data_IF_334720299281
#
_entry.id   IF_334720299281
#
_cell.length_a   1.000
_cell.length_b   1.000
_cell.length_c   1.000
_cell.angle_alpha   90.00
_cell.angle_beta   90.00
_cell.angle_gamma   90.00
#
_symmetry.space_group_name_H-M   'P 1'
#
loop_
_entity.id
_entity.type
_entity.pdbx_description
1 polymer ?
#
# COMPACT_ATOMS: atom_id res chain seq x y z
N UNK A 1 14.59 6.69 29.52
CA UNK A 1 13.45 6.19 28.78
C UNK A 1 12.80 7.63 28.07
N UNK A 2 13.16 8.14 27.17
CA UNK A 2 11.95 9.20 26.50
C UNK A 2 11.10 8.14 25.98
N UNK A 3 9.98 8.81 26.86
CA UNK A 3 8.29 8.58 26.19
C UNK A 3 8.16 9.46 24.82
N UNK A 4 8.12 8.74 23.79
CA UNK A 4 8.22 8.93 22.62
C UNK A 4 6.35 9.38 22.48
N UNK A 5 6.56 10.89 22.65
CA UNK A 5 5.09 11.21 22.39
C UNK A 5 4.41 11.21 20.99
N UNK A 6 3.37 10.30 21.65
CA UNK A 6 1.64 10.31 20.38
C UNK A 6 2.35 11.26 19.87
N UNK A 7 2.37 11.35 18.08
CA UNK A 7 2.27 12.31 17.03
C UNK A 7 0.81 12.69 17.59
N UNK A 8 0.88 14.01 17.69
CA UNK A 8 -0.83 14.48 17.30
C UNK A 8 -1.10 14.68 15.65
N UNK A 9 -2.30 13.60 15.94
CA UNK A 9 -2.84 13.69 14.03
C UNK A 9 -3.69 14.83 14.15
N UNK A 10 -3.57 15.46 13.10
CA UNK A 10 -4.31 16.77 12.83
C UNK A 10 -5.68 16.32 12.34
N UNK A 11 -5.82 14.80 11.31
CA UNK A 11 -7.14 14.22 11.16
C UNK A 11 -7.63 13.23 11.78
N UNK A 12 -8.65 12.89 11.79
CA UNK A 12 -9.51 12.19 12.61
C UNK A 12 -8.36 10.40 12.54
N UNK A 13 -8.18 10.12 11.26
CA UNK A 13 -7.33 9.08 10.66
C UNK A 13 -6.45 8.93 9.88
N UNK A 14 -5.35 10.13 10.09
CA UNK A 14 -4.16 10.54 9.94
C UNK A 14 -3.35 9.27 9.94
N UNK A 15 -2.71 8.72 8.75
CA UNK A 15 -1.67 7.92 8.17
C UNK A 15 -0.52 8.56 7.52
N UNK A 16 0.87 8.87 7.88
CA UNK A 16 1.52 9.43 7.32
C UNK A 16 2.13 8.20 6.38
N UNK A 17 2.53 7.90 5.17
CA UNK A 17 2.70 7.54 4.44
C UNK A 17 3.74 7.58 3.93
N UNK A 18 4.70 7.01 3.41
CA UNK A 18 6.21 7.43 2.73
C UNK A 18 6.44 5.85 1.86
N UNK A 19 7.53 6.26 0.85
CA UNK A 19 7.62 5.41 -0.21
C UNK A 19 9.10 5.93 -0.85
N UNK A 20 10.10 5.36 -1.68
CA UNK A 20 11.36 5.92 -2.13
C UNK A 20 11.53 4.98 -3.15
N UNK A 21 11.83 5.88 -4.35
CA UNK A 21 11.89 5.54 -5.70
C UNK A 21 13.57 4.40 -6.07
N UNK A 22 13.95 3.69 -6.48
CA UNK A 22 15.34 3.87 -7.40
C UNK A 22 15.69 4.54 -8.21
N UNK A 23 14.77 5.40 -9.13
CA UNK A 23 15.09 6.52 -10.28
C UNK A 23 16.82 6.72 -9.52
N UNK A 24 17.40 6.56 -10.91
CA UNK A 24 18.61 7.54 -10.61
C UNK A 24 19.94 6.56 -9.61
N UNK A 25 19.14 5.36 -9.53
CA UNK A 25 20.08 4.39 -8.93
C UNK A 25 21.13 4.00 -9.60
N UNK A 26 22.35 3.97 -9.67
CA UNK A 26 22.90 2.99 -10.61
C UNK A 26 24.09 1.65 -10.23
N UNK A 27 23.64 1.02 -11.37
CA UNK A 27 24.78 -0.10 -10.57
C UNK A 27 25.64 -0.47 -10.24
N UNK A 28 25.59 -1.46 -9.01
CA UNK A 28 26.56 -1.41 -8.12
C UNK A 28 27.32 -2.63 -7.71
N UNK A 29 28.11 -3.04 -6.86
CA UNK A 29 29.27 -4.29 -7.29
C UNK A 29 28.17 -5.51 -5.86
N UNK A 30 27.72 -5.10 -4.89
CA UNK A 30 27.38 -5.68 -4.15
C UNK A 30 25.88 -5.11 -3.47
N UNK A 31 25.11 -6.36 -2.56
CA UNK A 31 23.65 -6.03 -1.58
C UNK A 31 24.38 -4.71 -0.84
N UNK A 32 25.91 -4.86 0.28
CA UNK A 32 25.93 -4.29 0.86
C UNK A 32 25.82 -2.02 0.31
N UNK A 33 26.31 -1.91 -1.18
CA UNK A 33 26.39 -0.98 -1.63
C UNK A 33 25.02 -0.42 -1.74
N UNK A 34 23.59 -1.47 -2.44
CA UNK A 34 22.72 -1.14 -2.86
C UNK A 34 21.88 -0.60 -1.43
N UNK A 35 22.08 -1.42 -0.58
CA UNK A 35 21.51 -1.29 0.74
C UNK A 35 22.25 -0.11 1.67
N UNK A 36 23.03 0.47 1.33
CA UNK A 36 23.34 2.21 1.50
C UNK A 36 22.76 2.78 1.01
N UNK A 37 22.74 2.38 -0.33
CA UNK A 37 22.01 4.09 -0.72
C UNK A 37 20.58 3.87 -0.90
N UNK A 38 20.02 2.61 -0.31
CA UNK A 38 18.45 2.73 -0.10
C UNK A 38 17.96 3.27 1.71
N UNK A 39 19.05 3.23 2.45
CA UNK A 39 19.45 3.58 3.39
C UNK A 39 19.49 5.10 3.81
N UNK A 40 20.40 5.87 2.99
CA UNK A 40 20.69 7.37 2.40
C UNK A 40 19.72 7.75 1.76
N UNK A 41 18.68 7.05 1.46
CA UNK A 41 17.29 7.80 0.73
C UNK A 41 16.31 7.65 1.69
N UNK A 42 16.22 6.91 2.74
CA UNK A 42 15.21 6.45 3.44
C UNK A 42 15.47 7.81 5.17
N UNK A 43 16.96 8.87 4.88
CA UNK A 43 17.34 9.35 5.95
C UNK A 43 16.22 11.04 5.32
N UNK A 44 16.19 11.05 3.88
CA UNK A 44 15.00 11.78 3.87
C UNK A 44 13.96 12.21 4.22
N UNK A 45 13.07 10.89 4.35
CA UNK A 45 11.87 10.46 5.18
C UNK A 45 11.51 10.60 6.47
N UNK A 46 12.45 10.26 7.20
CA UNK A 46 12.65 10.06 8.77
C UNK A 46 12.10 11.64 9.34
N UNK A 47 12.26 12.60 8.81
CA UNK A 47 11.83 14.06 9.29
C UNK A 47 10.09 14.41 10.09
N UNK A 48 9.42 12.94 9.01
CA UNK A 48 8.14 13.57 8.35
C UNK A 48 7.64 12.34 9.52
N UNK A 49 8.28 11.56 10.29
CA UNK A 49 7.93 10.25 11.10
C UNK A 49 6.67 9.34 10.72
N UNK A 50 6.85 8.72 9.73
CA UNK A 50 6.16 8.14 9.17
C UNK A 50 5.40 7.03 9.73
N UNK A 51 4.20 6.45 9.68
CA UNK A 51 3.51 5.45 9.76
C UNK A 51 3.78 3.96 9.15
N UNK A 52 4.08 4.46 8.40
CA UNK A 52 4.59 3.28 7.48
C UNK A 52 5.65 3.34 6.05
N UNK A 53 6.45 2.89 6.17
CA UNK A 53 7.41 2.78 4.43
C UNK A 53 7.27 1.82 3.64
N UNK A 54 6.89 2.27 2.54
CA UNK A 54 7.24 1.10 1.14
C UNK A 54 8.52 1.23 0.61
N UNK A 55 9.30 0.02 0.14
CA UNK A 55 10.31 -0.10 -0.79
C UNK A 55 9.88 -0.53 -1.98
N UNK A 56 11.12 -0.39 -3.01
CA UNK A 56 10.51 -1.36 -4.03
C UNK A 56 11.21 -2.32 -4.23
N UNK A 57 10.08 -2.93 -5.22
CA UNK A 57 10.89 -4.27 -5.47
C UNK A 57 11.98 -5.44 -5.41
N UNK A 58 12.26 -6.37 -4.68
CA UNK A 58 13.40 -6.61 -4.55
C UNK A 58 14.79 -6.05 -4.14
N UNK A 59 14.15 -4.68 -3.38
CA UNK A 59 15.24 -3.95 -3.09
C UNK A 59 16.27 -3.68 -2.56
N UNK A 60 16.85 -4.76 -2.37
CA UNK A 60 18.22 -5.59 -2.18
C UNK A 60 19.36 -6.07 -3.37
N UNK A 61 18.39 -6.56 -3.95
CA UNK A 61 19.60 -6.76 -5.61
C UNK A 61 19.26 -6.47 -6.76
N UNK A 62 18.28 -5.17 -6.74
CA UNK A 62 17.81 -4.45 -8.17
C UNK A 62 18.71 -3.64 -8.67
N UNK A 63 19.39 -3.91 -9.39
CA UNK A 63 21.05 -3.76 -10.43
C UNK A 63 21.79 -4.24 -9.46
N UNK A 64 22.43 -5.31 -9.16
CA UNK A 64 23.80 -5.47 -8.22
C UNK A 64 23.95 -6.59 -9.19
N UNK A 65 25.38 -6.87 -9.18
CA UNK A 65 26.27 -7.16 -10.23
C UNK A 65 26.57 -8.24 -9.37
N UNK A 66 27.16 -8.52 -8.17
CA UNK A 66 27.41 -9.93 -7.70
C UNK A 66 25.78 -10.83 -7.66
N UNK A 67 24.94 -10.52 -7.32
CA UNK A 67 23.89 -11.76 -7.80
C UNK A 67 23.70 -12.04 -8.98
N UNK A 68 23.89 -13.54 -8.44
CA UNK A 68 24.11 -14.70 -9.38
C UNK A 68 22.85 -15.71 -9.33
N UNK A 69 22.26 -16.09 -8.51
CA UNK A 69 21.32 -16.84 -8.08
C UNK A 69 20.26 -16.31 -6.99
N UNK A 70 19.41 -16.65 -7.07
CA UNK A 70 18.12 -16.64 -5.63
C UNK A 70 18.43 -16.82 -4.56
N UNK A 71 19.24 -18.34 -4.74
CA UNK A 71 19.62 -19.24 -3.60
C UNK A 71 20.59 -18.38 -2.63
N UNK A 72 21.21 -17.64 -3.09
CA UNK A 72 22.74 -16.43 -2.70
C UNK A 72 21.95 -15.71 -1.90
N UNK A 73 20.63 -15.55 -2.08
CA UNK A 73 20.48 -13.90 -1.84
C UNK A 73 18.78 -13.83 -0.81
N UNK A 74 18.15 -15.03 -1.01
CA UNK A 74 16.99 -15.49 -0.26
C UNK A 74 17.62 -15.74 1.19
N UNK A 75 16.56 -14.70 1.98
CA UNK A 75 15.95 -14.90 3.69
C UNK A 75 15.02 -16.06 3.79
N UNK A 76 15.64 -16.34 5.27
CA UNK A 76 14.17 -17.10 5.91
C UNK A 76 13.64 -17.12 6.49
N UNK A 77 12.09 -17.11 5.99
CA UNK A 77 10.95 -16.61 6.74
C UNK A 77 10.40 -16.69 8.26
N UNK A 78 11.44 -17.86 8.62
CA UNK A 78 11.43 -18.14 9.99
C UNK A 78 12.26 -17.45 10.97
N UNK A 79 13.31 -16.99 9.99
CA UNK A 79 14.43 -16.12 10.54
C UNK A 79 14.93 -14.78 10.11
N UNK A 80 14.84 -13.47 10.51
CA UNK A 80 15.70 -12.61 9.68
C UNK A 80 16.99 -12.82 9.65
N UNK A 81 17.27 -12.79 8.24
CA UNK A 81 18.06 -12.37 7.56
C UNK A 81 19.06 -11.08 8.02
N UNK A 82 20.50 -10.71 6.73
CA UNK A 82 20.33 -8.87 6.96
C UNK A 82 19.83 -8.15 6.52
N UNK A 83 19.48 -8.70 5.64
CA UNK A 83 18.28 -7.42 5.01
C UNK A 83 17.54 -6.80 5.72
N UNK A 84 16.42 -7.84 6.10
CA UNK A 84 15.23 -7.98 6.85
C UNK A 84 15.55 -7.25 8.23
N UNK A 85 16.79 -8.09 9.16
CA UNK A 85 17.33 -7.61 10.25
C UNK A 85 17.41 -6.09 10.16
N UNK A 86 18.10 -5.42 8.79
CA UNK A 86 18.34 -3.82 8.86
C UNK A 86 17.43 -3.03 8.79
N UNK A 87 16.17 -3.82 7.99
CA UNK A 87 14.96 -3.09 7.80
C UNK A 87 13.92 -2.83 8.98
N UNK A 88 14.45 -4.05 9.71
CA UNK A 88 13.94 -4.14 11.24
C UNK A 88 14.02 -3.20 12.07
N UNK A 89 15.60 -2.74 12.35
CA UNK A 89 16.08 -1.48 13.36
C UNK A 89 15.65 -0.35 12.94
N UNK A 90 15.66 0.22 11.06
CA UNK A 90 15.29 0.99 10.84
C UNK A 90 13.24 1.09 11.45
N UNK A 91 12.75 -0.02 11.49
CA UNK A 91 11.64 0.00 12.13
C UNK A 91 11.33 0.21 13.49
N UNK A 92 12.08 -0.08 13.93
CA UNK A 92 12.35 0.40 15.30
C UNK A 92 12.71 1.80 15.87
N UNK A 93 13.91 2.09 14.85
CA UNK A 93 14.34 3.41 15.16
C UNK A 93 13.35 4.60 14.80
N UNK A 94 12.73 4.62 13.68
CA UNK A 94 12.20 5.18 13.46
C UNK A 94 10.45 4.94 13.81
N UNK A 95 10.15 4.73 14.94
CA UNK A 95 9.04 3.80 15.51
C UNK A 95 7.99 3.49 14.01
N UNK A 96 7.83 2.93 13.31
CA UNK A 96 6.79 3.23 12.07
C UNK A 96 7.24 1.71 11.72
N UNK A 97 5.68 1.05 10.51
CA UNK A 97 5.87 0.15 9.74
C UNK A 97 7.14 0.14 8.58
N UNK A 98 7.26 -0.96 8.61
CA UNK A 98 8.26 -0.94 7.02
C UNK A 98 7.66 -2.49 5.92
N UNK A 99 7.17 -2.33 4.48
CA UNK A 99 7.09 -3.29 3.95
C UNK A 99 8.46 -3.89 3.56
N UNK A 100 9.21 -4.71 3.45
CA UNK A 100 10.52 -5.28 2.88
C UNK A 100 10.55 -6.15 1.96
N UNK A 101 10.53 -5.64 0.92
CA UNK A 101 10.13 -6.34 -0.90
C UNK A 101 11.82 -7.11 -0.91
N UNK A 102 12.08 -8.51 -1.11
CA UNK A 102 13.09 -9.21 -1.30
C UNK A 102 12.89 -10.22 -1.59
N UNK A 103 13.47 -11.19 -1.96
CA UNK A 103 13.43 -12.86 -1.74
C UNK A 103 13.49 -13.50 -0.88
N UNK A 104 12.61 -14.38 -0.59
CA UNK A 104 12.02 -15.31 0.75
C UNK A 104 12.41 -16.84 0.25
N UNK A 105 12.76 -17.64 1.09
CA UNK A 105 12.70 -19.05 1.28
C UNK A 105 11.80 -19.31 2.33
N UNK A 106 11.24 -20.69 2.35
CA UNK A 106 10.10 -21.42 2.92
C UNK A 106 10.38 -22.82 2.60
N UNK A 107 9.79 -23.64 3.67
CA UNK A 107 9.72 -24.99 3.02
C UNK A 107 11.06 -25.71 1.71
N UNK A 108 11.79 -24.81 1.32
CA UNK A 108 12.49 -25.58 0.42
C UNK A 108 12.21 -24.52 -0.96
N UNK A 109 11.15 -23.68 -0.75
CA UNK A 109 10.64 -22.75 -1.91
C UNK A 109 11.10 -21.50 -1.61
N UNK A 110 11.42 -20.88 -3.13
CA UNK A 110 11.58 -19.21 -3.08
C UNK A 110 10.60 -18.44 -3.64
N UNK A 111 10.53 -17.25 -3.23
CA UNK A 111 9.60 -16.67 -3.42
C UNK A 111 9.68 -15.11 -3.28
N UNK A 112 9.34 -14.35 -4.26
CA UNK A 112 9.07 -12.83 -4.22
C UNK A 112 8.52 -12.56 -3.22
N UNK A 113 8.85 -11.48 -2.07
CA UNK A 113 8.29 -11.37 -1.41
C UNK A 113 7.72 -10.09 -0.61
N UNK A 114 7.27 -9.49 0.64
CA UNK A 114 7.33 -8.51 0.66
C UNK A 114 6.90 -8.80 2.31
N UNK A 115 7.59 -8.72 3.51
CA UNK A 115 7.62 -8.83 4.84
C UNK A 115 7.20 -7.68 5.23
N UNK A 116 5.99 -7.46 6.02
CA UNK A 116 5.82 -6.44 7.03
C UNK A 116 6.68 -6.14 8.00
N UNK A 117 6.87 -5.99 8.16
CA UNK A 117 8.07 -5.01 9.84
C UNK A 117 7.19 -4.40 10.68
N UNK A 118 6.92 -4.77 11.77
CA UNK A 118 6.14 -3.82 12.41
C UNK A 118 6.95 -2.65 13.51
N UNK A 119 6.30 -1.89 14.63
CA UNK A 119 7.09 -0.97 14.96
C UNK A 119 7.89 -1.61 15.77
N UNK A 120 7.81 -2.39 16.49
CA UNK A 120 8.89 -3.23 17.30
C UNK A 120 9.84 -3.80 16.23
N UNK A 121 10.13 -4.05 14.51
CA UNK A 121 11.05 -4.45 13.97
C UNK A 121 10.47 -5.86 13.89
N UNK A 122 9.20 -6.76 14.10
CA UNK A 122 8.96 -8.22 14.42
C UNK A 122 8.08 -8.01 13.39
N UNK A 123 8.25 -9.55 12.19
CA UNK A 123 7.42 -9.68 11.14
C UNK A 123 6.27 -9.90 11.84
N UNK A 124 5.27 -8.83 11.54
CA UNK A 124 3.81 -8.84 11.33
C UNK A 124 2.92 -10.02 10.35
N UNK A 125 3.85 -9.99 9.03
CA UNK A 125 3.34 -11.02 8.16
C UNK A 125 4.19 -11.16 6.58
N UNK A 126 3.92 -12.15 6.05
CA UNK A 126 4.45 -11.88 4.85
C UNK A 126 3.56 -12.17 3.38
N UNK A 127 3.73 -11.34 2.51
CA UNK A 127 3.22 -11.69 1.37
C UNK A 127 4.25 -12.09 0.34
N UNK A 128 3.56 -13.05 -0.63
CA UNK A 128 4.45 -13.82 -1.60
C UNK A 128 3.48 -13.04 -2.82
N UNK A 129 4.20 -12.53 -3.91
CA UNK A 129 3.33 -12.25 -5.31
C UNK A 129 3.02 -13.53 -5.77
N UNK A 130 2.08 -13.17 -6.53
CA UNK A 130 1.08 -14.39 -6.61
C UNK A 130 1.01 -14.63 -7.96
N UNK A 131 1.49 -13.64 -8.77
CA UNK A 131 1.59 -13.92 -10.48
C UNK A 131 3.26 -13.44 -10.56
N UNK A 132 4.40 -14.09 -10.26
CA UNK A 132 5.42 -13.63 -10.54
C UNK A 132 5.57 -13.76 -12.60
N UNK A 133 5.78 -13.04 -13.11
CA UNK A 133 6.21 -13.05 -14.22
C UNK A 133 6.71 -14.61 -15.20
N UNK A 134 6.93 -15.07 -15.86
CA UNK A 134 7.23 -16.56 -16.06
C UNK A 134 8.91 -16.31 -16.26
N UNK A 135 9.82 -15.13 -16.34
CA UNK A 135 11.27 -15.88 -16.23
C UNK A 135 11.31 -15.55 -14.84
N UNK A 136 10.97 -14.79 -13.80
CA UNK A 136 11.26 -15.53 -12.00
C UNK A 136 10.96 -16.92 -12.18
N UNK A 137 9.85 -17.49 -12.78
CA UNK A 137 9.38 -18.99 -12.39
C UNK A 137 10.15 -19.54 -12.85
N UNK A 138 10.89 -19.72 -13.99
CA UNK A 138 11.78 -20.40 -14.98
C UNK A 138 13.23 -20.33 -14.72
N UNK A 139 13.37 -21.88 -14.07
CA UNK A 139 14.99 -21.71 -13.59
C UNK A 139 15.88 -21.43 -14.69
N UNK A 140 17.00 -20.11 -13.99
CA UNK A 140 17.88 -19.92 -15.33
C UNK A 140 17.42 -18.46 -16.35
N UNK A 141 16.21 -18.34 -16.49
CA UNK A 141 15.83 -17.62 -16.99
C UNK A 141 15.92 -15.74 -16.97
N UNK A 142 16.25 -15.27 -15.84
CA UNK A 142 15.76 -14.08 -15.29
C UNK A 142 17.11 -14.54 -13.98
N UNK A 143 17.15 -15.21 -12.90
CA UNK A 143 18.46 -15.66 -12.31
C UNK A 143 18.67 -16.86 -12.60
N UNK A 144 20.28 -17.02 -12.46
CA UNK A 144 20.64 -17.91 -12.12
C UNK A 144 20.20 -18.65 -11.39
N UNK A 145 19.95 -20.33 -11.60
CA UNK A 145 19.66 -21.09 -10.65
C UNK A 145 18.18 -21.46 -10.23
N UNK A 146 17.74 -21.76 -9.02
CA UNK A 146 16.12 -21.69 -9.57
C UNK A 146 15.03 -20.48 -9.74
N UNK A 147 14.01 -20.74 -9.47
CA UNK A 147 12.97 -20.09 -9.92
C UNK A 147 12.01 -19.45 -8.64
N UNK A 148 11.44 -18.63 -8.52
CA UNK A 148 10.40 -18.74 -7.77
C UNK A 148 8.94 -19.18 -7.52
N UNK A 149 8.42 -19.50 -6.37
CA UNK A 149 7.20 -19.95 -6.80
C UNK A 149 6.19 -18.94 -6.73
N UNK A 150 4.92 -19.02 -7.06
CA UNK A 150 3.79 -18.40 -7.33
C UNK A 150 2.97 -18.37 -5.80
N UNK A 151 2.31 -17.11 -5.06
CA UNK A 151 1.97 -17.15 -3.64
C UNK A 151 0.69 -17.49 -4.24
N UNK A 152 -0.29 -17.33 -2.77
CA UNK A 152 -1.56 -17.78 -2.86
C UNK A 152 -2.24 -16.91 -3.38
N UNK A 153 -3.89 -17.60 -4.24
CA UNK A 153 -4.39 -16.66 -4.98
C UNK A 153 -5.22 -15.61 -4.02
N UNK A 154 -5.07 -15.98 -3.17
CA UNK A 154 -5.97 -15.10 -2.11
C UNK A 154 -4.58 -14.90 -0.95
N UNK A 155 -4.42 -13.09 -1.69
CA UNK A 155 -3.07 -12.32 -0.92
C UNK A 155 -3.88 -12.27 0.80
N UNK A 156 -2.70 -11.83 1.71
CA UNK A 156 -2.73 -12.16 3.11
C UNK A 156 -3.11 -10.52 3.45
N UNK A 157 -3.62 -10.08 4.41
CA UNK A 157 -3.67 -8.96 4.80
C UNK A 157 -3.25 -9.00 6.31
N UNK A 158 -2.71 -7.54 6.84
CA UNK A 158 -2.16 -7.27 7.85
C UNK A 158 -2.67 -6.15 8.84
N UNK A 159 -3.39 -6.89 10.03
CA UNK A 159 -3.55 -5.70 11.07
C UNK A 159 -2.14 -5.01 11.29
N UNK A 160 -2.83 -3.59 11.70
CA UNK A 160 -1.63 -2.72 11.94
C UNK A 160 -2.38 -1.97 13.04
N UNK A 161 -1.75 -0.77 13.74
CA UNK A 161 -2.40 0.23 15.25
C UNK A 161 -2.87 0.99 14.02
N UNK A 162 -3.02 1.44 12.91
CA UNK A 162 -3.67 2.46 12.41
C UNK A 162 -4.60 2.38 11.13
N UNK A 163 -4.90 0.68 11.03
CA UNK A 163 -5.33 -0.01 9.83
C UNK A 163 -5.10 -1.39 9.69
N UNK A 164 -5.82 -2.24 8.19
CA UNK A 164 -5.61 -2.97 8.08
C UNK A 164 -4.46 -2.74 6.28
N UNK A 165 -3.68 -3.42 6.28
CA UNK A 165 -2.58 -3.26 5.19
C UNK A 165 -2.25 -4.64 4.20
N UNK A 166 -2.75 -4.44 3.09
CA UNK A 166 -2.56 -5.23 1.63
C UNK A 166 -1.11 -5.14 1.20
N UNK A 167 -0.56 -6.09 0.22
CA UNK A 167 0.15 -5.99 -0.52
C UNK A 167 0.35 -6.53 -2.01
N UNK A 168 0.70 -5.54 -3.22
CA UNK A 168 0.13 -6.50 -4.27
C UNK A 168 1.96 -6.42 -4.91
N UNK A 169 2.82 -7.17 -5.74
CA UNK A 169 3.99 -6.90 -6.30
C UNK A 169 3.93 -6.79 -7.80
N UNK A 170 3.79 -5.91 -8.48
CA UNK A 170 4.43 -5.17 -9.71
C UNK A 170 3.32 -6.01 -11.06
N UNK A 171 3.67 -7.49 -11.13
CA UNK A 171 3.15 -7.77 -12.12
C UNK A 171 1.67 -8.48 -11.51
N UNK A 172 1.57 -8.87 -10.40
CA UNK A 172 0.28 -8.43 -9.79
C UNK A 172 -0.94 -7.56 -10.06
N UNK A 173 -0.25 -6.23 -11.28
CA UNK A 173 -1.20 -5.32 -11.01
C UNK A 173 -1.88 -5.58 -12.41
N UNK A 174 -2.02 -7.31 -12.97
CA UNK A 174 -2.36 -7.23 -14.32
C UNK A 174 -3.80 -7.99 -14.25
N UNK A 175 -3.91 -9.05 -12.60
CA UNK A 175 -5.00 -9.25 -12.53
C UNK A 175 -6.18 -8.42 -11.23
N UNK A 176 -7.10 -8.41 -11.61
CA UNK A 176 -8.24 -7.52 -10.89
C UNK A 176 -8.54 -8.04 -9.42
N UNK A 177 -8.61 -9.34 -9.63
CA UNK A 177 -9.55 -10.27 -8.73
C UNK A 177 -7.93 -10.30 -7.13
N UNK A 178 -6.70 -10.29 -7.31
CA UNK A 178 -6.00 -10.22 -6.05
C UNK A 178 -6.80 -8.91 -5.30
N UNK A 179 -6.44 -7.92 -6.33
CA UNK A 179 -6.87 -6.68 -5.38
C UNK A 179 -8.30 -6.58 -5.04
N UNK A 180 -9.29 -6.74 -5.69
CA UNK A 180 -10.74 -6.99 -4.96
C UNK A 180 -10.88 -8.09 -3.66
N UNK A 181 -9.92 -8.96 -3.75
CA UNK A 181 -9.97 -10.23 -2.25
C UNK A 181 -9.27 -9.08 -1.14
N UNK A 182 -8.23 -8.41 -1.10
CA UNK A 182 -7.40 -7.66 -0.17
C UNK A 182 -8.69 -6.90 0.02
N UNK A 183 -9.93 -5.80 -0.69
CA UNK A 183 -10.62 -4.76 -0.42
C UNK A 183 -11.73 -5.80 0.60
N UNK A 184 -12.19 -6.88 0.25
CA UNK A 184 -12.90 -7.82 1.09
C UNK A 184 -12.41 -8.32 2.40
N UNK A 185 -11.13 -8.54 2.14
CA UNK A 185 -10.37 -8.57 3.67
C UNK A 185 -10.55 -7.42 4.53
N UNK A 186 -10.97 -6.30 4.23
CA UNK A 186 -10.65 -5.02 4.62
C UNK A 186 -9.67 -4.11 4.35
N UNK A 187 -8.88 -4.23 3.51
CA UNK A 187 -7.63 -3.53 3.36
C UNK A 187 -7.84 -1.98 3.44
N UNK A 188 -7.34 -1.17 3.84
CA UNK A 188 -6.61 0.21 3.56
C UNK A 188 -6.09 1.05 3.19
N UNK A 189 -5.28 0.26 3.00
CA UNK A 189 -3.86 0.62 2.38
C UNK A 189 -3.00 -0.82 1.85
N UNK A 190 -2.48 -0.34 0.59
CA UNK A 190 -2.15 -1.78 -0.04
C UNK A 190 -0.51 -1.09 -0.77
N UNK A 191 0.58 -1.95 -0.24
CA UNK A 191 1.55 -1.16 -0.56
C UNK A 191 2.14 -2.14 -2.03
N UNK A 192 2.54 -1.05 -2.73
CA UNK A 192 2.98 -1.80 -4.16
C UNK A 192 4.28 -1.68 -4.42
N UNK A 193 4.81 -2.38 -4.17
CA UNK A 193 6.24 -2.07 -4.75
C UNK A 193 6.40 -2.94 -6.01
N UNK A 194 7.91 -2.34 -6.87
CA UNK A 194 7.09 -2.60 -8.36
C UNK A 194 8.84 -2.22 -8.75
N UNK A 195 9.10 -3.11 -10.28
CA UNK A 195 10.28 -2.32 -10.78
C UNK A 195 9.60 -1.67 -11.77
N UNK A 196 8.12 -1.55 -12.25
CA UNK A 196 7.64 -0.48 -13.42
C UNK A 196 6.75 -0.03 -12.78
N UNK A 197 6.27 1.33 -13.36
CA UNK A 197 5.23 2.29 -12.94
C UNK A 197 3.85 1.76 -13.57
N UNK A 198 2.53 1.79 -12.88
CA UNK A 198 1.00 1.27 -13.03
C UNK A 198 0.18 2.36 -12.83
N UNK A 199 0.86 3.80 -12.90
CA UNK A 199 -0.02 4.97 -12.19
C UNK A 199 -1.66 4.29 -13.01
N UNK A 200 -1.75 4.96 -14.13
CA UNK A 200 -3.39 4.34 -14.23
C UNK A 200 -4.35 3.23 -13.78
N UNK A 201 -3.67 1.75 -13.57
CA UNK A 201 -4.24 0.64 -13.13
C UNK A 201 -4.05 1.00 -11.20
N UNK A 202 -2.73 1.45 -11.02
CA UNK A 202 -3.43 1.93 -9.62
C UNK A 202 -3.79 2.85 -9.35
N UNK A 203 -4.27 4.02 -9.86
CA UNK A 203 -5.39 5.00 -9.36
C UNK A 203 -7.01 4.64 -9.57
N UNK A 204 -7.08 3.59 -11.07
CA UNK A 204 -8.35 2.52 -11.02
C UNK A 204 -8.77 1.68 -9.63
N UNK A 205 -7.49 1.02 -9.41
CA UNK A 205 -7.68 0.40 -8.36
C UNK A 205 -8.28 0.81 -6.72
N UNK A 206 -7.41 1.98 -6.58
CA UNK A 206 -7.65 2.68 -5.11
C UNK A 206 -9.23 3.05 -5.33
N UNK A 207 -9.34 3.78 -6.50
CA UNK A 207 -10.82 4.42 -6.86
C UNK A 207 -11.93 2.82 -6.81
N UNK A 208 -11.95 1.96 -7.81
CA UNK A 208 -12.89 0.73 -7.54
C UNK A 208 -12.83 0.02 -5.98
N UNK A 209 -11.81 -0.02 -5.35
CA UNK A 209 -11.25 -1.15 -3.90
C UNK A 209 -11.83 0.27 -3.02
N UNK A 210 -11.55 1.58 -2.76
CA UNK A 210 -11.18 2.32 -2.28
C UNK A 210 -10.52 2.39 -0.58
N UNK A 211 -9.28 2.05 -0.98
CA UNK A 211 -8.20 1.67 -0.17
C UNK A 211 -7.17 3.29 -0.59
N UNK A 212 -6.50 3.40 0.10
CA UNK A 212 -5.21 3.96 -0.37
C UNK A 212 -3.97 3.14 -0.94
N UNK A 213 -3.15 3.73 -1.69
CA UNK A 213 -1.97 2.73 -1.98
C UNK A 213 -0.95 3.60 -2.32
N UNK A 214 0.07 2.91 -1.45
CA UNK A 214 1.79 3.18 -1.73
C UNK A 214 2.53 2.79 -3.13
N UNK A 215 2.82 3.13 -3.58
CA UNK A 215 3.69 2.79 -5.04
C UNK A 215 4.95 3.16 -4.93
N UNK A 216 6.28 2.49 -5.09
CA UNK A 216 7.44 2.44 -5.08
C UNK A 216 8.36 1.84 -5.83
N UNK A 217 8.64 2.18 -7.20
CA UNK A 217 9.12 1.78 -8.09
C UNK A 217 10.82 1.89 -8.22
N UNK A 218 11.32 1.29 -9.65
CA UNK A 218 12.66 1.49 -10.18
C UNK A 218 12.56 3.25 -10.84
N UNK A 219 11.20 3.75 -11.21
CA UNK A 219 10.78 4.79 -11.87
C UNK A 219 10.97 6.31 -10.85
N UNK A 220 9.39 5.24 -10.09
CA UNK A 220 8.69 6.70 -9.41
C UNK A 220 8.63 5.96 -7.72
N UNK A 221 7.87 6.89 -7.09
CA UNK A 221 6.95 6.53 -5.62
C UNK A 221 6.16 7.56 -5.65
N UNK A 222 4.75 7.30 -5.29
CA UNK A 222 3.30 7.87 -5.10
C UNK A 222 2.99 7.22 -4.41
N UNK A 223 2.15 7.80 -3.91
CA UNK A 223 0.50 7.59 -2.84
C UNK A 223 -0.68 8.43 -3.05
N UNK A 224 -1.55 7.39 -3.22
CA UNK A 224 -2.90 7.48 -3.90
C UNK A 224 -3.63 7.22 -2.78
N UNK A 225 -4.80 8.21 -2.86
CA UNK A 225 -5.81 8.00 -1.72
C UNK A 225 -6.99 6.99 -2.56
N UNK A 226 -8.04 7.08 -1.13
CA UNK A 226 -9.05 5.88 -1.56
C UNK A 226 -10.11 6.19 -2.88
N UNK A 227 -9.72 7.57 -3.29
CA UNK A 227 -10.62 7.96 -4.42
C UNK A 227 -9.16 8.11 -5.40
N UNK A 228 -8.81 7.22 -5.64
CA UNK A 228 -7.95 7.59 -7.05
C UNK A 228 -6.80 8.40 -7.14
N UNK A 229 -7.03 9.57 -6.13
CA UNK A 229 -6.15 10.87 -6.73
C UNK A 229 -4.95 10.49 -5.67
N UNK A 230 -3.88 10.88 -6.64
CA UNK A 230 -2.39 10.97 -6.61
C UNK A 230 -2.28 12.39 -5.34
N UNK A 231 -2.25 11.96 -4.23
CA UNK A 231 -1.82 12.87 -2.72
C UNK A 231 -0.36 13.30 -2.74
N UNK A 232 0.78 12.44 -3.29
CA UNK A 232 1.98 12.99 -3.62
C UNK A 232 2.50 11.79 -4.98
N UNK A 233 3.64 12.65 -5.22
CA UNK A 233 4.68 11.76 -6.42
C UNK A 233 5.63 12.17 -6.63
N UNK A 234 6.53 11.10 -6.50
CA UNK A 234 8.24 11.90 -6.75
C UNK A 234 8.49 12.11 -8.45
N UNK A 235 9.45 12.65 -8.76
CA UNK A 235 10.06 12.88 -9.94
C UNK A 235 11.19 13.09 -10.37
N UNK A 236 11.73 13.70 -10.37
CA UNK A 236 13.06 14.43 -10.90
C UNK A 236 13.67 14.85 -9.68
N UNK A 237 13.31 15.14 -9.14
CA UNK A 237 14.44 16.32 -7.47
C UNK A 237 13.82 15.38 -6.17
N UNK A 238 13.14 14.22 -5.91
CA UNK A 238 13.14 14.14 -4.58
C UNK A 238 12.99 12.14 -4.38
N UNK A 239 12.96 12.06 -5.11
CA UNK A 239 13.62 10.09 -5.24
C UNK A 239 12.66 9.94 -3.73
N UNK A 240 11.80 9.96 -3.55
CA UNK A 240 10.58 9.70 -2.01
C UNK A 240 9.89 10.44 -2.19
N UNK A 241 8.43 10.08 -1.78
CA UNK A 241 7.37 10.81 -1.31
C UNK A 241 7.27 10.38 -0.17
N UNK A 242 6.55 11.37 0.77
CA UNK A 242 5.65 11.41 1.89
C UNK A 242 4.60 12.41 2.11
N UNK A 243 3.37 11.46 2.80
CA UNK A 243 2.16 12.58 2.80
C UNK A 243 1.25 11.68 3.68
N UNK A 244 0.75 12.90 4.48
CA UNK A 244 -0.69 12.05 4.76
C UNK A 244 -1.85 11.30 4.13
N UNK A 245 -2.31 10.44 4.92
CA UNK A 245 -3.79 10.06 4.24
C UNK A 245 -4.97 10.00 5.03
N UNK A 246 -5.76 10.53 5.06
CA UNK A 246 -6.64 10.41 6.23
C UNK A 246 -7.91 9.04 5.65
N UNK A 247 -8.01 8.21 6.50
CA UNK A 247 -8.96 7.37 6.64
C UNK A 247 -10.16 7.27 6.74
N UNK A 248 -10.30 8.53 7.46
CA UNK A 248 -11.85 8.77 7.66
C UNK A 248 -12.46 9.97 6.60
N UNK A 249 -12.57 8.72 5.63
CA UNK A 249 -13.25 9.46 3.81
C UNK A 249 -13.71 8.12 3.68
N UNK A 250 -15.05 8.44 3.28
CA UNK A 250 -15.65 7.21 2.58
C UNK A 250 -16.13 7.82 0.97
N UNK A 251 -16.37 7.04 0.10
CA UNK A 251 -16.79 7.70 -1.38
C UNK A 251 -18.81 6.93 -1.49
N UNK A 252 -19.79 8.06 -2.01
CA UNK A 252 -20.78 8.10 -1.71
C UNK A 252 -21.50 8.50 -3.27
N UNK A 253 -22.53 8.31 -3.95
CA UNK A 253 -22.81 8.27 -5.02
C UNK A 253 -23.76 9.59 -4.99
N UNK A 254 -23.75 10.63 -5.83
CA UNK A 254 -23.95 11.92 -5.91
C UNK A 254 -25.68 11.60 -5.85
N UNK A 255 -26.66 10.84 -6.59
CA UNK A 255 -27.63 10.87 -6.75
C UNK A 255 -28.58 9.44 -6.31
N UNK A 256 -29.41 10.05 -5.53
CA UNK A 256 -30.56 11.12 -5.21
C UNK A 256 -30.16 11.99 -3.77
N UNK A 257 -29.01 11.65 -3.45
CA UNK A 257 -28.13 11.92 -2.19
C UNK A 257 -27.70 13.30 -2.00
N UNK A 258 -27.84 14.12 -3.38
CA UNK A 258 -27.17 15.67 -3.19
C UNK A 258 -27.92 16.45 -2.50
N UNK A 259 -29.63 16.00 -2.37
CA UNK A 259 -30.21 16.86 -1.96
C UNK A 259 -29.98 16.81 -0.51
N UNK A 260 -29.63 15.77 0.12
CA UNK A 260 -28.87 15.95 1.47
C UNK A 260 -27.53 16.49 1.99
N UNK A 261 -26.41 17.03 0.72
CA UNK A 261 -25.19 17.16 0.87
C UNK A 261 -25.49 18.69 1.69
N UNK A 262 -26.36 19.57 1.10
CA UNK A 262 -26.46 20.95 1.74
C UNK A 262 -26.94 21.10 3.40
N UNK A 263 -27.80 20.16 3.92
CA UNK A 263 -27.95 19.98 5.20
C UNK A 263 -26.44 19.19 6.11
N UNK A 264 -26.20 18.79 5.85
CA UNK A 264 -24.95 17.80 6.20
C UNK A 264 -23.86 19.18 6.05
N UNK A 265 -23.61 19.77 5.26
CA UNK A 265 -22.72 20.98 5.00
C UNK A 265 -22.79 21.91 5.77
N UNK A 266 -24.09 22.38 5.98
CA UNK A 266 -24.54 23.54 7.02
C UNK A 266 -24.78 23.08 8.97
N UNK A 267 -24.88 21.55 8.75
CA UNK A 267 -25.00 21.16 10.58
C UNK A 267 -23.86 21.18 10.61
N UNK A 268 -22.66 20.51 10.05
CA UNK A 268 -21.11 19.94 10.14
C UNK A 268 -19.83 21.15 9.95
N UNK A 269 -20.38 22.55 9.08
CA UNK A 269 -19.03 22.95 8.79
C UNK A 269 -18.11 22.51 8.15
N UNK A 270 -17.00 22.96 8.69
CA UNK A 270 -15.88 23.12 8.68
C UNK A 270 -15.31 21.86 9.26
N UNK A 271 -15.84 20.91 10.01
CA UNK A 271 -15.95 19.23 10.66
C UNK A 271 -15.53 18.38 9.58
N UNK A 272 -16.12 18.57 8.40
CA UNK A 272 -16.39 17.62 7.36
C UNK A 272 -15.64 18.64 5.61
N UNK A 273 -15.34 17.56 4.84
CA UNK A 273 -15.45 18.05 3.57
C UNK A 273 -16.15 17.39 2.09
N UNK A 274 -16.34 17.59 1.58
CA UNK A 274 -17.75 17.04 0.46
C UNK A 274 -16.34 17.30 -0.98
N UNK A 275 -16.34 15.88 -1.15
CA UNK A 275 -15.29 17.21 -3.13
C UNK A 275 -16.39 15.89 -3.93
N UNK A 276 -16.87 16.74 -4.96
CA UNK A 276 -17.33 15.80 -5.77
C UNK A 276 -16.78 15.67 -7.28
N UNK A 277 -16.89 14.32 -7.58
CA UNK A 277 -16.61 13.66 -8.76
C UNK A 277 -17.63 13.84 -9.77
N UNK A 278 -18.07 14.91 -10.59
CA UNK A 278 -19.24 15.71 -11.31
C UNK A 278 -19.45 13.91 -12.45
N UNK A 279 -17.75 13.63 -13.17
CA UNK A 279 -18.14 13.24 -14.36
C UNK A 279 -18.20 11.82 -14.22
N UNK A 280 -17.77 10.99 -12.87
CA UNK A 280 -17.86 9.62 -12.20
C UNK A 280 -19.61 9.47 -11.54
N UNK A 281 -20.02 10.73 -11.46
CA UNK A 281 -21.53 10.38 -11.02
C UNK A 281 -21.17 9.91 -9.26
N UNK A 282 -20.05 10.35 -8.41
CA UNK A 282 -19.94 10.38 -6.99
C UNK A 282 -18.90 11.03 -6.28
N UNK A 283 -19.47 10.94 -5.06
CA UNK A 283 -18.93 12.16 -4.16
C UNK A 283 -17.77 11.43 -3.08
N UNK A 284 -16.75 11.98 -2.22
CA UNK A 284 -16.52 11.49 -1.08
C UNK A 284 -16.67 12.65 0.11
N UNK A 285 -17.15 12.14 1.24
CA UNK A 285 -17.20 12.86 2.06
C UNK A 285 -16.52 12.04 3.18
N UNK A 286 -15.41 13.13 3.79
CA UNK A 286 -14.54 13.26 4.20
C UNK A 286 -14.47 13.71 6.02
N UNK A 287 -14.35 13.20 7.00
CA UNK A 287 -14.12 13.61 8.23
C UNK A 287 -12.61 14.75 8.48
N UNK A 288 -12.58 15.83 9.19
CA UNK A 288 -12.16 16.91 9.12
C UNK A 288 -11.71 16.81 10.69
N UNK A 289 -12.44 16.13 11.33
CA UNK A 289 -12.64 16.40 13.25
C UNK A 289 -12.57 15.21 13.84
N UNK A 290 -11.82 15.04 14.46
CA UNK A 290 -11.43 13.48 15.33
C UNK A 290 -12.72 12.97 16.27
N UNK A 291 -13.69 14.19 16.19
CA UNK A 291 -15.25 13.48 17.16
C UNK A 291 -15.98 12.94 16.29
N UNK A 292 -15.91 13.44 14.84
CA UNK A 292 -16.88 13.62 13.62
C UNK A 292 -16.88 12.16 13.21
N UNK A 293 -17.55 11.06 13.17
CA UNK A 293 -17.43 9.92 12.44
C UNK A 293 -17.95 10.09 10.90
N UNK A 294 -17.51 9.44 9.46
CA UNK A 294 -18.23 9.26 8.42
C UNK A 294 -19.41 8.70 8.23
N UNK A 295 -19.20 7.74 9.25
CA UNK A 295 -20.46 6.48 9.21
C UNK A 295 -21.48 6.72 9.79
N UNK A 296 -20.89 7.60 10.94
CA UNK A 296 -22.42 8.55 11.96
C UNK A 296 -23.26 9.24 11.12
N UNK A 297 -22.54 10.13 10.46
CA UNK A 297 -23.14 11.45 8.97
C UNK A 297 -23.63 10.24 8.40
N UNK A 298 -23.30 9.40 7.69
CA UNK A 298 -24.57 8.57 6.75
C UNK A 298 -25.36 8.08 7.46
N UNK A 299 -25.12 7.05 8.38
CA UNK A 299 -26.21 6.56 9.21
C UNK A 299 -27.30 7.57 9.75
N UNK A 300 -27.09 9.01 10.35
CA UNK A 300 -27.81 10.14 10.41
C UNK A 300 -28.68 10.43 8.95
N UNK A 301 -28.08 10.77 7.72
CA UNK A 301 -28.71 10.80 7.11
C UNK A 301 -29.24 10.00 6.10
N UNK A 302 -29.16 8.71 6.52
CA UNK A 302 -29.64 7.16 5.46
C UNK A 302 -29.30 7.38 4.39
N UNK A 303 -27.54 7.74 4.14
CA UNK A 303 -26.98 7.29 2.76
C UNK A 303 -26.37 6.24 2.62
N UNK A 304 -26.42 5.57 1.93
CA UNK A 304 -25.57 3.89 1.85
C UNK A 304 -24.00 4.63 1.67
N UNK A 305 -22.66 3.70 2.27
CA UNK A 305 -21.46 4.31 1.61
C UNK A 305 -21.40 3.11 0.10
N UNK A 306 -20.78 3.05 -1.02
CA UNK A 306 -20.45 3.10 -2.21
C UNK A 306 -20.51 1.29 -1.65
N UNK A 307 -19.84 0.35 -1.05
CA UNK A 307 -20.10 -0.70 -1.09
C UNK A 307 -21.88 -1.55 -0.34
N UNK A 308 -22.37 -0.76 0.40
CA UNK A 308 -23.65 -0.67 0.67
C UNK A 308 -24.83 -0.77 -0.81
N UNK A 309 -24.41 -0.10 -1.30
CA UNK A 309 -25.23 0.56 -2.82
C UNK A 309 -25.36 -0.64 -3.31
N UNK A 310 -23.79 -0.54 -4.21
CA UNK A 310 -23.63 -1.49 -4.83
C UNK A 310 -23.90 -3.01 -4.36
N UNK A 311 -23.69 -3.54 -3.20
CA UNK A 311 -24.47 -4.78 -2.57
C UNK A 311 -25.81 -4.57 -2.69
N UNK A 312 -26.48 -4.19 -1.85
CA UNK A 312 -28.33 -3.76 -2.14
C UNK A 312 -28.50 -4.12 -3.51
N UNK A 313 -27.71 -3.03 -4.73
CA UNK A 313 -28.02 -3.04 -5.88
C UNK A 313 -28.06 -4.85 -6.77
N UNK A 314 -26.90 -5.27 -6.24
CA UNK A 314 -26.73 -6.60 -7.02
C UNK A 314 -27.72 -7.66 -6.36
N UNK A 315 -27.92 -7.38 -4.72
CA UNK A 315 -28.82 -8.12 -4.25
C UNK A 315 -30.09 -7.93 -4.72
N UNK A 316 -30.56 -7.28 -5.19
CA UNK A 316 -32.11 -6.52 -5.95
C UNK A 316 -31.78 -7.28 -7.66
N UNK A 317 -30.93 -7.25 -8.32
CA UNK A 317 -30.83 -7.37 -9.86
C UNK A 317 -30.28 -8.97 -10.01
N UNK A 318 -30.46 -9.76 -8.53
CA UNK A 318 -29.90 -11.29 -9.17
C UNK A 318 -31.30 -11.70 -8.51
N UNK A 319 -32.14 -11.39 -8.10
CA UNK A 319 -33.60 -11.80 -7.81
C UNK A 319 -34.19 -11.91 -8.89
N UNK A 320 -33.80 -10.51 -10.21
CA UNK A 320 -34.85 -10.46 -10.80
C UNK A 320 -33.91 -10.80 -11.99
N UNK A 321 -32.83 -11.46 -12.47
CA UNK A 321 -32.12 -12.72 -13.49
C UNK A 321 -33.09 -13.55 -13.93
N UNK A 322 -33.22 -13.39 -15.50
CA UNK A 322 -33.59 -14.96 -15.53
C UNK A 322 -32.59 -16.45 -15.39
N UNK A 323 -33.12 -17.08 -15.33
CA UNK A 323 -32.30 -18.43 -14.54
C UNK A 323 -31.67 -19.11 -16.33
#
# INVERSE_FOLDING_TARGET
>A
MDTITKKENRLPREVWIAGISLKGIWPVDTVEQRMKDVLQRLESVYPFEPDIICLPETVNISWVNEVKGIEDIAEDEDSHGPITSMLADVARKQNCYVACPIITKKDGHYYNSSILLNRQGKTEGVFHKVHPVSTEIIPGAYYAGKGVTPGDIKPPVFKTDFGIVGTQICFDANWTESWRLLREQGAELVCFPSQGPFTYMLRNYAWMNQYAIVSCTGEDAQIIDQAGECVAIDGHFARWVCAPVNFEKVLIQIWPHTLKFDSIQKKYGRKIRFKIYHPENWATLESLDPDVKVRDILKEYEIPSFDEQIAEATAIQNQHRLK
#
